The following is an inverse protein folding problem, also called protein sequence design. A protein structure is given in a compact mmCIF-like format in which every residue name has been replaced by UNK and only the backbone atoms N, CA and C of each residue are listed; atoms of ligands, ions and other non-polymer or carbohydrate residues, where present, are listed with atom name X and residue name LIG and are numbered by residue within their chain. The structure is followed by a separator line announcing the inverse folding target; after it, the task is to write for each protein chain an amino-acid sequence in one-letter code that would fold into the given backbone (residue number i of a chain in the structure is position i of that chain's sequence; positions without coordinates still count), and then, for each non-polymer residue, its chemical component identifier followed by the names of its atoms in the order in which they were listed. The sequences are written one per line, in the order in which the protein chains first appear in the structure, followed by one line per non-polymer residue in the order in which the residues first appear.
data_IF_924250328360
#
_entry.id   IF_924250328360
#
_cell.length_a   1.000
_cell.length_b   1.000
_cell.length_c   1.000
_cell.angle_alpha   90.00
_cell.angle_beta   90.00
_cell.angle_gamma   90.00
#
_symmetry.space_group_name_H-M   'P 1'
#
loop_
_entity.id
_entity.type
_entity.pdbx_description
1 polymer ?
#
# COMPACT_ATOMS: atom_id res chain seq x y z
N UNK A 1 -11.34 -12.62 12.99
CA UNK A 1 -9.88 -11.83 13.16
C UNK A 1 -9.95 -11.01 12.03
N UNK A 2 -10.34 -9.16 12.44
CA UNK A 2 -9.55 -8.15 11.56
C UNK A 2 -10.55 -7.09 12.06
N UNK A 3 -9.15 -6.48 12.02
CA UNK A 3 -9.54 -4.76 13.07
C UNK A 3 -10.68 -4.19 12.33
N UNK A 4 -11.46 -3.84 13.06
CA UNK A 4 -12.22 -2.62 12.68
C UNK A 4 -11.59 -1.44 13.56
N UNK A 5 -11.20 -0.57 12.59
CA UNK A 5 -10.83 0.55 12.50
C UNK A 5 -11.83 1.60 12.61
N UNK A 6 -12.11 2.20 13.75
CA UNK A 6 -13.33 2.93 13.91
C UNK A 6 -12.90 4.21 13.18
N UNK A 7 -13.58 5.17 12.05
CA UNK A 7 -13.51 5.82 11.30
C UNK A 7 -13.57 7.53 11.86
N UNK A 8 -12.91 7.47 13.04
CA UNK A 8 -13.25 8.46 13.61
C UNK A 8 -12.36 10.04 13.47
N UNK A 9 -12.90 10.87 12.94
CA UNK A 9 -12.75 12.53 12.73
C UNK A 9 -11.09 12.74 13.21
N UNK A 10 -10.91 12.88 12.22
CA UNK A 10 -9.72 13.70 11.28
C UNK A 10 -9.08 13.98 10.29
N UNK A 11 -9.81 13.87 9.08
CA UNK A 11 -8.94 13.83 7.63
C UNK A 11 -7.66 13.80 7.51
N UNK A 12 -6.84 15.18 8.26
CA UNK A 12 -5.73 14.72 7.99
C UNK A 12 -4.58 14.22 8.79
N UNK A 13 -4.93 14.16 9.70
CA UNK A 13 -4.23 13.22 10.58
C UNK A 13 -3.81 11.46 10.08
N UNK A 14 -5.25 11.33 9.79
CA UNK A 14 -5.46 9.54 9.37
C UNK A 14 -4.52 9.77 7.52
N UNK A 15 -5.17 10.43 6.82
CA UNK A 15 -4.15 10.66 5.59
C UNK A 15 -2.92 10.58 6.02
N UNK A 16 -2.31 11.11 6.34
CA UNK A 16 -0.53 11.09 6.85
C UNK A 16 -0.58 9.97 7.52
N UNK A 17 -1.17 9.30 8.69
CA UNK A 17 -0.40 8.16 9.20
C UNK A 17 -0.90 6.89 7.97
N UNK A 18 -2.01 6.97 7.42
CA UNK A 18 -1.64 5.51 5.63
C UNK A 18 -0.93 6.22 5.12
N UNK A 19 -0.06 7.27 4.84
CA UNK A 19 0.91 7.95 3.79
C UNK A 19 2.46 7.03 4.52
N UNK A 20 2.50 6.86 5.67
CA UNK A 20 3.91 6.48 6.41
C UNK A 20 3.85 4.97 5.97
N UNK A 21 2.21 4.66 6.93
CA UNK A 21 2.26 2.99 6.81
C UNK A 21 2.21 2.26 5.31
N UNK A 22 1.89 2.60 4.25
CA UNK A 22 1.98 2.91 3.01
C UNK A 22 3.38 2.60 1.98
N UNK A 23 4.59 3.57 3.18
CA UNK A 23 5.92 4.21 2.92
C UNK A 23 6.75 2.41 3.45
N UNK A 24 6.11 2.56 4.84
CA UNK A 24 6.67 1.62 5.47
C UNK A 24 6.51 -0.16 5.26
N UNK A 25 5.60 -0.36 4.47
CA UNK A 25 5.38 -1.80 3.59
C UNK A 25 5.76 -1.47 2.40
N UNK A 26 5.77 -0.52 1.77
CA UNK A 26 6.09 -0.34 -0.14
C UNK A 26 7.74 -0.15 -0.05
N UNK A 27 8.54 0.60 0.72
CA UNK A 27 9.79 1.24 0.62
C UNK A 27 10.90 -0.14 0.91
N UNK A 28 10.15 -1.30 1.69
CA UNK A 28 11.79 -2.21 2.17
C UNK A 28 11.95 -2.66 1.06
N UNK A 29 10.85 -2.61 -0.22
CA UNK A 29 10.58 -3.67 -1.58
C UNK A 29 11.81 -3.69 -2.58
N UNK A 30 11.92 -1.67 -2.45
CA UNK A 30 12.59 -1.37 -3.22
C UNK A 30 13.96 -0.92 -2.94
N UNK A 31 14.24 -0.70 -1.58
CA UNK A 31 15.57 0.06 -0.81
C UNK A 31 16.21 -1.64 -0.47
N UNK A 32 15.59 -2.36 0.00
CA UNK A 32 16.06 -3.82 -0.01
C UNK A 32 16.86 -3.79 -0.99
N UNK A 33 16.46 -3.54 -2.44
CA UNK A 33 17.53 -3.79 -3.98
C UNK A 33 16.64 -5.28 -4.43
N UNK A 34 15.85 -5.97 -4.01
CA UNK A 34 15.04 -6.91 -4.11
C UNK A 34 14.46 -6.16 -6.24
N UNK A 35 13.72 -5.28 -5.86
CA UNK A 35 13.66 -4.68 -6.98
C UNK A 35 13.76 -3.22 -7.46
N UNK A 36 14.26 -2.51 -8.49
CA UNK A 36 14.01 -1.43 -8.58
C UNK A 36 13.09 -0.42 -8.63
N UNK A 37 13.28 1.23 -7.79
CA UNK A 37 12.04 1.96 -8.06
C UNK A 37 11.42 1.88 -8.91
N UNK A 38 11.32 1.78 -10.10
CA UNK A 38 10.43 1.71 -11.06
C UNK A 38 10.07 0.76 -11.67
N UNK A 39 10.67 -0.32 -11.33
CA UNK A 39 9.74 -1.73 -11.40
C UNK A 39 8.83 -1.98 -10.38
N UNK A 40 8.64 -1.25 -8.89
CA UNK A 40 7.91 -1.27 -7.73
C UNK A 40 6.67 -0.28 -7.94
N UNK A 41 7.25 1.27 -8.85
CA UNK A 41 6.05 1.83 -9.32
C UNK A 41 5.02 1.38 -10.17
N UNK A 42 5.84 0.55 -11.11
CA UNK A 42 4.95 -0.30 -12.29
C UNK A 42 3.92 -1.30 -11.74
N UNK A 43 4.20 -1.93 -10.58
CA UNK A 43 3.75 -2.65 -10.03
C UNK A 43 2.50 -2.42 -8.93
N UNK A 44 2.78 -1.01 -7.91
CA UNK A 44 1.76 -0.35 -7.94
C UNK A 44 0.83 0.01 -8.49
N UNK A 45 1.03 0.61 -9.73
CA UNK A 45 0.26 0.87 -10.63
C UNK A 45 -1.23 0.26 -11.55
N UNK A 46 -0.19 -1.21 -11.37
CA UNK A 46 -0.99 -2.09 -11.48
C UNK A 46 -1.78 -2.52 -11.30
N UNK A 47 -1.55 -2.64 -10.17
CA UNK A 47 -2.89 -3.03 -8.79
C UNK A 47 -3.33 -2.51 -8.43
N UNK A 48 -3.58 -0.70 -8.31
CA UNK A 48 -4.53 0.32 -8.46
C UNK A 48 -5.36 0.80 -9.68
N UNK A 49 -4.64 0.11 -11.06
CA UNK A 49 -5.51 0.24 -12.29
C UNK A 49 -4.86 1.69 -12.68
N UNK A 50 -3.88 2.79 -12.03
CA UNK A 50 -3.66 4.02 -12.38
C UNK A 50 -2.31 4.05 -13.45
N UNK A 51 -2.18 5.30 -13.81
CA UNK A 51 -0.75 5.43 -14.91
C UNK A 51 0.05 5.69 -13.87
N UNK A 52 1.30 5.36 -14.07
CA UNK A 52 2.49 5.62 -13.46
C UNK A 52 2.90 6.69 -12.96
N UNK A 53 2.50 7.69 -13.86
CA UNK A 53 2.49 9.22 -13.60
C UNK A 53 1.43 9.86 -12.32
N UNK A 54 0.65 9.06 -12.48
CA UNK A 54 -0.22 9.49 -11.02
C UNK A 54 -0.01 8.63 -9.84
N UNK A 55 0.69 7.28 -9.55
CA UNK A 55 1.06 6.89 -9.06
C UNK A 55 1.83 7.23 -7.99
N UNK A 56 1.68 8.34 -7.40
CA UNK A 56 2.25 9.15 -6.27
C UNK A 56 1.88 8.79 -4.96
N UNK A 57 2.73 7.73 -3.91
CA UNK A 57 2.03 7.69 -2.95
C UNK A 57 1.50 8.77 -2.04
N UNK A 58 2.01 9.94 -2.20
CA UNK A 58 1.60 11.47 -2.13
C UNK A 58 0.71 11.59 -2.23
N UNK A 59 -0.12 11.17 -3.45
CA UNK A 59 -0.94 11.65 -4.54
C UNK A 59 -2.04 10.79 -4.17
N UNK A 60 -2.01 9.57 -3.66
CA UNK A 60 -2.85 8.92 -3.73
C UNK A 60 -4.11 9.16 -2.64
N UNK A 61 -5.27 8.67 -2.49
CA UNK A 61 -6.50 8.80 -2.09
C UNK A 61 -6.55 7.77 -0.94
N UNK A 62 -7.05 8.21 0.23
CA UNK A 62 -7.52 7.50 1.44
C UNK A 62 -7.43 5.80 1.09
N UNK A 63 -8.63 5.55 0.18
CA UNK A 63 -8.89 4.43 -0.37
C UNK A 63 -7.82 3.66 -0.78
N UNK A 64 -6.76 4.18 -2.26
CA UNK A 64 -5.71 3.53 -2.21
C UNK A 64 -4.58 3.45 -1.41
N UNK A 65 -4.58 4.20 -0.12
CA UNK A 65 -3.40 4.33 0.70
C UNK A 65 -3.85 2.85 1.40
N UNK A 66 -5.17 2.37 1.69
CA UNK A 66 -5.61 1.15 2.36
C UNK A 66 -4.92 -0.02 1.33
N UNK A 67 -5.67 0.22 0.03
CA UNK A 67 -5.68 -0.91 -0.21
C UNK A 67 -3.82 -1.56 -1.03
N UNK A 68 -2.86 -0.04 -0.96
CA UNK A 68 -1.25 -0.17 -0.68
C UNK A 68 -1.14 -1.49 0.43
N UNK A 69 -1.91 -0.92 1.70
CA UNK A 69 -1.51 -1.37 2.89
C UNK A 69 -1.74 -3.09 3.27
N UNK A 70 -3.33 -3.12 2.52
CA UNK A 70 -3.40 -4.48 2.73
C UNK A 70 -2.83 -5.36 1.69
N UNK A 71 -2.35 -4.73 0.07
CA UNK A 71 -1.41 -6.02 -0.55
C UNK A 71 -0.13 -6.05 -0.22
N UNK A 72 0.42 -5.13 0.68
CA UNK A 72 1.95 -5.61 1.25
C UNK A 72 2.18 -5.34 2.43
N UNK A 73 0.89 -4.89 3.24
CA UNK A 73 1.07 -5.43 5.04
C UNK A 73 0.79 -6.99 5.28
N UNK A 74 0.18 -7.72 4.53
CA UNK A 74 -0.33 -9.14 4.77
C UNK A 74 1.07 -9.85 4.18
N UNK A 75 1.99 -9.17 3.36
CA UNK A 75 2.92 -10.59 2.87
C UNK A 75 3.80 -11.23 4.55
N UNK A 76 3.55 -10.78 5.54
CA UNK A 76 3.70 -11.24 6.91
C UNK A 76 3.63 -12.31 7.08
N UNK A 77 2.29 -13.71 6.56
CA UNK A 77 1.71 -14.09 6.95
C UNK A 77 0.96 -14.50 6.31
N UNK A 78 1.82 -15.77 5.06
CA UNK A 78 0.91 -16.86 4.73
C UNK A 78 -0.42 -16.81 3.44
N UNK A 79 0.70 -17.27 2.54
CA UNK A 79 0.19 -17.87 1.35
C UNK A 79 -0.76 -18.38 2.14
N UNK A 80 -2.51 -18.56 1.52
CA UNK A 80 -3.42 -19.25 1.74
C UNK A 80 -3.57 -19.27 -0.26
N UNK A 81 -2.88 -19.75 -0.47
CA UNK A 81 -3.31 -20.63 -1.76
C UNK A 81 -4.35 -21.58 -1.27
N UNK A 82 -6.04 -20.95 -1.58
CA UNK A 82 -7.26 -21.49 -1.01
C UNK A 82 -7.36 -22.30 -2.56
N UNK A 83 -6.84 -23.27 -3.29
CA UNK A 83 -7.42 -24.21 -4.04
C UNK A 83 -8.55 -24.74 -4.24
N UNK A 84 -9.84 -24.50 -4.98
CA UNK A 84 -10.73 -25.15 -5.03
C UNK A 84 -10.53 -24.40 -7.01
#
# INVERSE_FOLDING_TARGET
KKTLIPLGRMADGKTRALRVKAHAAFDPLWQSGSMSRTKAYLQLSRKLGIDIKDCHIAMLSDAQLQTVILIYQDNDGTDSTDVI
#
